data_IF_719118568766
#
_entry.id   IF_719118568766
#
_cell.length_a   1.000
_cell.length_b   1.000
_cell.length_c   1.000
_cell.angle_alpha   90.00
_cell.angle_beta   90.00
_cell.angle_gamma   90.00
#
_symmetry.space_group_name_H-M   'P 1'
#
loop_
_entity.id
_entity.type
_entity.pdbx_description
1 polymer ?
#
# COMPACT_ATOMS: atom_id res chain seq x y z
N UNK A 1 12.29 -11.13 7.41
CA UNK A 1 11.67 -9.83 7.76
C UNK A 1 11.03 -9.78 6.13
N UNK A 2 9.49 -8.19 7.14
CA UNK A 2 8.78 -8.28 5.90
C UNK A 2 8.73 -6.72 5.48
N UNK A 3 8.24 -6.54 3.77
CA UNK A 3 8.72 -5.49 2.59
C UNK A 3 7.25 -5.36 2.68
N UNK A 4 6.61 -3.96 2.65
CA UNK A 4 5.35 -3.68 1.70
C UNK A 4 5.77 -2.89 0.70
N UNK A 5 5.26 -3.29 -0.47
CA UNK A 5 5.55 -3.34 -1.57
C UNK A 5 4.20 -2.10 -2.53
N UNK A 6 4.34 -1.50 -3.01
CA UNK A 6 3.68 -0.04 -3.49
C UNK A 6 3.50 -0.44 -5.16
N UNK A 7 3.00 -0.85 -5.77
CA UNK A 7 2.56 -0.70 -7.11
C UNK A 7 2.28 0.64 -7.63
N UNK A 8 3.25 0.87 -8.61
CA UNK A 8 2.94 2.54 -9.56
C UNK A 8 2.98 2.44 -10.78
N UNK A 9 2.10 2.81 -11.43
CA UNK A 9 2.33 2.65 -13.28
C UNK A 9 0.99 3.41 -13.60
N UNK A 10 1.08 3.93 -14.52
CA UNK A 10 0.07 4.68 -15.72
C UNK A 10 -1.14 3.95 -15.51
N UNK A 11 -2.23 4.05 -15.45
CA UNK A 11 -3.55 3.49 -15.82
C UNK A 11 -3.74 3.51 -17.01
N UNK A 12 -4.36 2.15 -17.43
CA UNK A 12 -4.20 1.33 -18.63
C UNK A 12 -5.82 1.10 -19.19
N UNK A 13 -6.24 1.66 -20.26
CA UNK A 13 -7.60 0.56 -20.68
C UNK A 13 -6.80 -0.72 -21.57
N UNK A 14 -7.67 -1.56 -21.19
CA UNK A 14 -6.49 -2.44 -21.86
C UNK A 14 -8.12 -3.58 -22.59
N UNK A 15 -8.37 -4.03 -23.66
CA UNK A 15 -8.75 -5.48 -24.42
C UNK A 15 -9.06 -5.99 -23.35
N UNK A 16 -10.17 -6.94 -23.56
CA UNK A 16 -10.16 -8.40 -22.73
C UNK A 16 -9.40 -9.28 -22.86
N UNK A 17 -9.01 -9.31 -24.35
CA UNK A 17 -7.00 -10.49 -24.98
C UNK A 17 -6.46 -9.96 -23.83
N UNK A 18 -5.82 -8.65 -24.08
CA UNK A 18 -4.60 -7.70 -23.03
C UNK A 18 -5.11 -8.44 -21.75
N UNK A 19 -5.95 -8.06 -21.19
CA UNK A 19 -6.27 -8.11 -19.94
C UNK A 19 -6.08 -9.77 -19.38
N UNK A 20 -6.60 -10.63 -20.25
CA UNK A 20 -6.52 -12.04 -19.59
C UNK A 20 -4.81 -12.04 -19.86
N UNK A 21 -3.86 -11.88 -21.22
CA UNK A 21 -2.30 -12.00 -20.96
C UNK A 21 -1.71 -11.45 -19.84
N UNK A 22 -2.15 -10.13 -19.40
CA UNK A 22 -1.32 -9.77 -18.22
C UNK A 22 -1.79 -10.53 -16.89
N UNK A 23 -3.16 -10.74 -16.79
CA UNK A 23 -3.17 -11.56 -15.98
C UNK A 23 -2.48 -13.14 -15.43
N UNK A 24 -2.20 -13.65 -16.64
CA UNK A 24 -1.24 -15.14 -17.05
C UNK A 24 0.28 -14.94 -16.21
N UNK A 25 0.46 -13.24 -16.45
CA UNK A 25 1.81 -12.74 -16.04
C UNK A 25 1.61 -12.37 -14.43
N UNK A 26 1.08 -12.17 -13.85
CA UNK A 26 0.24 -11.87 -12.41
C UNK A 26 0.61 -13.66 -11.83
N UNK A 27 -0.32 -14.57 -12.31
CA UNK A 27 -0.79 -15.81 -12.24
C UNK A 27 0.81 -16.44 -11.91
N UNK A 28 1.77 -15.99 -13.48
CA UNK A 28 3.15 -16.64 -13.34
C UNK A 28 3.81 -15.88 -12.18
N UNK A 29 3.97 -14.50 -11.68
CA UNK A 29 4.61 -14.11 -10.63
C UNK A 29 4.21 -14.92 -9.39
N UNK A 30 2.75 -14.71 -8.86
CA UNK A 30 2.41 -15.55 -7.66
C UNK A 30 2.61 -16.96 -7.33
N UNK A 31 2.77 -18.02 -8.93
CA UNK A 31 2.89 -18.87 -8.36
C UNK A 31 4.56 -19.55 -8.24
N UNK A 32 5.46 -18.86 -8.80
CA UNK A 32 7.11 -18.28 -8.54
C UNK A 32 7.15 -17.84 -7.74
N UNK A 33 6.63 -16.66 -6.59
CA UNK A 33 7.07 -16.05 -5.26
C UNK A 33 6.29 -16.99 -4.50
N UNK A 34 4.88 -17.70 -4.34
CA UNK A 34 4.43 -18.46 -3.52
C UNK A 34 3.96 -17.60 -1.98
N UNK A 35 4.45 -18.49 -1.03
CA UNK A 35 4.73 -17.99 0.30
C UNK A 35 5.31 -16.74 0.73
N UNK A 36 6.45 -16.08 -0.08
CA UNK A 36 6.85 -14.57 0.13
C UNK A 36 5.91 -14.02 -0.05
N UNK A 37 4.68 -14.07 -0.96
CA UNK A 37 3.75 -13.37 -0.46
C UNK A 37 2.77 -13.48 0.32
N UNK A 38 2.36 -12.76 1.76
CA UNK A 38 1.23 -12.42 3.00
C UNK A 38 0.12 -11.79 2.15
N UNK A 39 0.36 -10.95 1.93
CA UNK A 39 -0.67 -10.04 0.98
C UNK A 39 -0.60 -9.48 -0.12
N UNK A 40 -1.73 -8.96 -0.89
CA UNK A 40 -1.81 -7.99 -1.49
C UNK A 40 -2.95 -8.16 -2.78
N UNK A 41 -3.15 -7.31 -3.56
CA UNK A 41 -4.11 -6.96 -4.57
C UNK A 41 -3.95 -5.38 -5.58
N UNK A 42 -4.49 -6.01 -6.25
CA UNK A 42 -4.91 -4.42 -6.92
C UNK A 42 -5.61 -4.03 -6.82
N UNK A 43 -5.56 -2.32 -6.91
CA UNK A 43 -6.30 -1.44 -6.49
C UNK A 43 -7.19 -0.89 -7.60
N UNK A 44 -8.87 -0.69 -7.04
CA UNK A 44 -9.28 -0.21 -7.85
C UNK A 44 -9.29 1.26 -8.64
N UNK A 45 -10.15 1.68 -9.77
CA UNK A 45 -9.51 3.17 -10.19
C UNK A 45 -8.91 4.46 -9.75
N UNK A 46 -8.09 5.11 -9.75
CA UNK A 46 -8.02 6.38 -8.92
C UNK A 46 -8.85 7.31 -8.69
N UNK A 47 -9.70 7.38 -9.83
CA UNK A 47 -11.37 8.22 -9.53
C UNK A 47 -12.19 7.67 -8.37
N UNK A 48 -12.31 6.29 -8.02
CA UNK A 48 -13.16 6.10 -6.80
C UNK A 48 -12.27 6.41 -5.34
N UNK A 49 -11.18 6.76 -5.78
CA UNK A 49 -10.44 6.98 -4.04
C UNK A 49 -10.80 8.18 -3.35
N UNK A 50 -11.12 7.79 -2.09
CA UNK A 50 -11.13 9.15 -1.17
C UNK A 50 -9.91 9.30 -0.44
N UNK A 51 -10.02 10.84 0.04
CA UNK A 51 -8.47 11.39 0.43
C UNK A 51 -9.28 12.11 2.25
N UNK A 52 -8.97 11.23 3.17
CA UNK A 52 -9.28 12.24 4.31
C UNK A 52 -7.88 12.54 4.78
N UNK A 53 -8.73 14.08 5.65
CA UNK A 53 -7.30 15.21 5.80
C UNK A 53 -7.48 15.56 7.62
N UNK A 54 -6.72 15.80 7.82
CA UNK A 54 -7.24 16.69 9.30
C UNK A 54 -7.12 15.71 10.24
N UNK A 55 -7.21 14.49 10.54
CA UNK A 55 -7.03 13.64 11.43
C UNK A 55 -7.85 13.28 12.29
N UNK A 56 -8.42 12.32 13.08
CA UNK A 56 -9.67 11.77 13.49
C UNK A 56 -10.35 12.72 14.63
N UNK A 57 -9.63 13.82 14.85
CA UNK A 57 -10.48 15.00 15.46
C UNK A 57 -11.14 15.87 14.55
N UNK A 58 -10.95 15.96 13.64
CA UNK A 58 -11.33 16.93 12.64
C UNK A 58 -11.63 16.37 10.75
N UNK A 59 -11.82 15.04 10.43
CA UNK A 59 -11.50 14.27 9.66
C UNK A 59 -12.50 15.27 8.47
N UNK A 60 -11.60 15.44 7.25
CA UNK A 60 -12.12 16.33 6.04
C UNK A 60 -12.13 15.11 4.87
N UNK A 61 -13.25 14.51 4.51
CA UNK A 61 -13.50 13.62 3.22
C UNK A 61 -13.51 14.19 1.80
N UNK A 62 -12.82 14.04 1.27
CA UNK A 62 -12.84 14.42 -0.99
C UNK A 62 -12.74 13.28 -1.66
N UNK A 63 -13.38 13.74 -2.50
CA UNK A 63 -13.35 12.11 -4.04
C UNK A 63 -11.97 13.02 -4.75
N UNK A 64 -11.27 11.95 -5.09
CA UNK A 64 -10.28 11.56 -5.69
C UNK A 64 -10.74 10.91 -6.86
N UNK A 65 -9.29 11.33 -7.75
CA UNK A 65 -8.17 10.90 -7.38
C UNK A 65 -7.31 12.67 -7.78
N UNK A 66 -6.18 12.92 -6.54
CA UNK A 66 -5.54 14.53 -6.34
C UNK A 66 -3.91 14.24 -6.72
N UNK A 67 -3.61 13.20 -7.05
CA UNK A 67 -2.39 12.97 -7.57
C UNK A 67 -2.45 13.32 -8.99
N UNK A 68 -1.85 14.26 -9.47
CA UNK A 68 -1.56 15.19 -11.08
C UNK A 68 -0.78 14.36 -11.40
N UNK A 69 0.24 13.36 -10.94
CA UNK A 69 1.03 12.63 -11.71
C UNK A 69 0.27 11.56 -12.11
N UNK A 70 1.32 11.33 -13.82
CA UNK A 70 0.38 10.66 -14.56
C UNK A 70 0.36 8.81 -14.41
N UNK A 71 1.40 8.81 -13.15
CA UNK A 71 1.64 7.46 -12.58
C UNK A 71 1.05 7.18 -11.07
N UNK A 72 -0.03 6.59 -11.01
CA UNK A 72 -0.38 6.26 -9.28
C UNK A 72 -0.48 4.88 -9.17
N UNK A 73 -0.71 4.77 -7.73
CA UNK A 73 -1.11 3.16 -6.57
C UNK A 73 -2.24 2.71 -7.52
N UNK A 74 -1.30 1.29 -8.26
CA UNK A 74 -2.29 0.43 -8.66
C UNK A 74 -2.37 -1.13 -7.84
N UNK A 75 -1.74 -1.18 -6.62
CA UNK A 75 -1.84 -2.01 -6.28
C UNK A 75 -0.35 -2.47 -5.14
N UNK A 76 -0.69 -3.25 -4.13
CA UNK A 76 0.55 -3.89 -2.98
C UNK A 76 0.59 -4.71 -2.84
N UNK A 77 1.86 -5.25 -2.40
CA UNK A 77 2.21 -6.80 -1.91
C UNK A 77 2.90 -6.34 -0.09
N UNK A 78 2.38 -7.59 0.37
CA UNK A 78 3.81 -7.21 1.63
C UNK A 78 4.04 -9.12 1.08
N UNK A 79 5.61 -8.57 1.05
CA UNK A 79 6.31 -9.62 1.23
C UNK A 79 7.27 -9.90 2.41
N UNK A 80 7.22 -11.42 2.55
CA UNK A 80 8.53 -11.72 3.40
C UNK A 80 9.59 -12.23 2.71
N UNK A 81 10.98 -11.96 3.26
CA UNK A 81 12.27 -11.81 2.65
C UNK A 81 13.20 -12.10 4.02
N UNK A 82 14.14 -12.85 3.59
CA UNK A 82 15.28 -12.99 4.54
C UNK A 82 16.14 -11.73 4.54
N UNK A 83 16.36 -10.96 3.53
CA UNK A 83 17.12 -9.04 3.27
C UNK A 83 16.16 -8.61 2.43
N UNK A 84 16.59 -7.50 2.26
CA UNK A 84 16.78 -6.24 1.39
C UNK A 84 16.73 -6.77 -0.79
N UNK A 85 17.99 -7.65 -0.37
CA UNK A 85 18.17 -8.00 -1.76
C UNK A 85 17.32 -8.80 -2.51
N UNK A 86 16.64 -9.74 -1.43
CA UNK A 86 15.83 -10.78 -1.56
C UNK A 86 14.20 -9.85 -2.00
N UNK A 87 14.04 -9.62 -1.19
CA UNK A 87 12.66 -8.36 -1.47
C UNK A 87 13.12 -7.47 -3.13
N UNK A 88 13.93 -7.13 -3.21
CA UNK A 88 14.48 -6.88 -4.35
C UNK A 88 14.03 -7.41 -5.64
N UNK A 89 14.41 -9.16 -5.19
CA UNK A 89 14.50 -9.87 -6.37
C UNK A 89 13.00 -10.21 -6.43
N UNK A 90 12.10 -10.17 -6.07
CA UNK A 90 10.77 -10.33 -6.05
C UNK A 90 9.96 -8.97 -6.27
N UNK A 91 10.52 -7.82 -6.15
CA UNK A 91 9.94 -6.91 -6.64
C UNK A 91 10.14 -6.54 -8.28
N UNK A 92 11.44 -6.58 -8.49
CA UNK A 92 12.50 -6.79 -10.16
C UNK A 92 10.78 -8.04 -11.03
N UNK A 93 10.40 -9.05 -10.36
CA UNK A 93 9.53 -10.29 -11.18
C UNK A 93 7.91 -9.60 -11.12
N UNK A 94 7.65 -8.59 -10.17
CA UNK A 94 6.43 -8.07 -10.23
C UNK A 94 6.13 -7.47 -11.60
N UNK A 95 5.10 -7.81 -12.04
CA UNK A 95 5.00 -7.36 -13.66
C UNK A 95 4.84 -5.75 -13.76
N UNK A 96 4.52 -4.61 -13.07
CA UNK A 96 4.51 -3.90 -12.81
C UNK A 96 5.70 -2.79 -13.08
N UNK A 97 6.77 -3.88 -12.60
CA UNK A 97 8.07 -2.81 -13.09
C UNK A 97 8.83 -3.02 -14.22
N UNK A 98 7.89 -3.81 -15.58
CA UNK A 98 8.62 -3.28 -16.90
C UNK A 98 7.84 -1.98 -17.39
N UNK A 99 6.64 -1.16 -16.84
CA UNK A 99 6.30 -0.05 -16.87
C UNK A 99 5.88 1.05 -16.05
N UNK A 100 6.08 0.90 -15.14
CA UNK A 100 6.18 1.45 -13.80
C UNK A 100 7.06 1.56 -13.03
N UNK A 101 6.82 1.35 -11.96
CA UNK A 101 8.10 1.14 -10.61
C UNK A 101 7.10 -0.05 -9.48
N UNK A 102 8.06 -0.38 -9.03
CA UNK A 102 7.81 -1.20 -7.19
C UNK A 102 8.43 -0.18 -6.69
N UNK A 103 7.86 0.31 -5.31
CA UNK A 103 8.49 0.93 -4.05
C UNK A 103 8.05 0.01 -3.31
N UNK A 104 9.45 -0.25 -2.37
CA UNK A 104 9.77 -1.24 -1.35
C UNK A 104 9.97 -0.66 -0.12
N UNK A 105 9.72 -0.65 1.16
CA UNK A 105 9.98 0.00 2.70
C UNK A 105 10.07 -1.26 3.41
N UNK A 106 10.74 -1.49 4.05
CA UNK A 106 11.03 -2.74 5.39
C UNK A 106 9.95 -2.23 6.69
N UNK A 107 9.49 -2.89 6.80
CA UNK A 107 8.26 -2.75 8.00
C UNK A 107 8.56 -2.58 8.97
N UNK A 108 8.06 -2.02 10.02
CA UNK A 108 8.66 -2.54 11.58
C UNK A 108 7.46 -3.25 12.66
N UNK A 109 6.18 -3.53 11.57
CA UNK A 109 5.17 -4.28 12.50
C UNK A 109 3.95 -4.51 11.49
N UNK A 110 3.29 -6.13 11.05
CA UNK A 110 2.59 -5.94 9.69
C UNK A 110 1.74 -6.88 11.00
N UNK A 111 0.01 -6.70 10.66
CA UNK A 111 -0.90 -7.34 10.60
C UNK A 111 -1.44 -8.00 9.60
N UNK A 112 -1.03 -9.57 9.62
CA UNK A 112 -0.94 -9.89 8.30
C UNK A 112 -2.76 -10.30 7.81
N UNK A 113 -3.59 -10.81 6.97
CA UNK A 113 -4.88 -10.17 6.78
C UNK A 113 -5.47 -11.02 7.51
N UNK A 114 -6.70 -11.15 8.02
CA UNK A 114 -7.25 -12.19 8.90
C UNK A 114 -8.14 -12.87 8.07
N UNK A 115 -8.42 -12.82 6.83
CA UNK A 115 -9.34 -13.21 5.89
C UNK A 115 -8.67 -13.37 4.51
N UNK A 116 -9.21 -13.81 3.32
CA UNK A 116 -8.71 -13.59 2.20
C UNK A 116 -9.76 -12.32 1.40
N UNK A 117 -8.72 -11.78 1.07
CA UNK A 117 -9.36 -10.03 0.41
C UNK A 117 -10.02 -10.37 -0.70
N UNK A 118 -11.16 -9.50 -0.87
CA UNK A 118 -12.44 -9.36 -1.57
C UNK A 118 -12.34 -8.11 -2.36
N UNK A 119 -13.14 -7.89 -3.21
CA UNK A 119 -13.59 -6.52 -3.74
C UNK A 119 -14.35 -5.67 -2.91
N UNK A 120 -14.61 -5.64 -1.79
CA UNK A 120 -15.00 -5.41 -0.62
C UNK A 120 -14.39 -4.72 0.01
N UNK A 121 -12.93 -4.93 0.41
CA UNK A 121 -11.50 -3.97 1.47
C UNK A 121 -11.00 -3.55 0.61
N UNK A 122 -10.59 -2.42 1.30
CA UNK A 122 -9.93 -1.13 1.36
C UNK A 122 -8.24 -0.53 1.90
N UNK A 123 -7.46 -0.36 1.19
CA UNK A 123 -6.62 0.29 1.43
C UNK A 123 -6.11 1.44 1.53
N UNK A 124 -5.77 1.82 3.17
CA UNK A 124 -5.75 2.83 3.92
C UNK A 124 -3.77 3.34 3.86
N UNK A 125 -3.79 3.96 2.65
CA UNK A 125 -2.27 4.60 3.07
C UNK A 125 -2.48 5.59 3.56
N UNK A 126 -1.73 5.64 4.77
CA UNK A 126 -0.88 6.79 5.85
C UNK A 126 0.05 7.63 5.38
N UNK A 127 -0.08 8.94 5.52
CA UNK A 127 0.44 9.57 4.86
C UNK A 127 1.10 10.93 6.22
N UNK A 128 1.98 11.63 5.95
CA UNK A 128 2.77 12.47 7.76
C UNK A 128 3.57 13.50 6.76
N UNK A 129 3.18 14.72 7.29
CA UNK A 129 4.56 15.54 6.96
C UNK A 129 5.60 15.06 7.12
N UNK A 130 6.87 15.21 6.03
CA UNK A 130 8.01 14.72 6.49
C UNK A 130 8.58 15.25 7.90
N UNK A 131 8.06 16.42 8.26
CA UNK A 131 8.64 16.58 9.79
C UNK A 131 7.71 16.05 10.74
N UNK A 132 6.77 15.71 10.76
CA UNK A 132 6.36 15.14 11.56
C UNK A 132 6.29 13.17 11.69
N UNK A 133 7.23 12.73 10.64
CA UNK A 133 7.25 11.41 11.09
C UNK A 133 8.32 10.86 11.84
N UNK A 134 8.20 10.12 12.84
CA UNK A 134 8.83 9.56 14.07
C UNK A 134 9.32 8.69 13.26
N UNK A 135 10.84 8.25 13.76
CA UNK A 135 11.49 7.21 14.08
C UNK A 135 11.00 6.01 14.89
N UNK A 136 10.86 5.07 14.30
CA UNK A 136 10.48 3.79 15.49
C UNK A 136 11.27 3.47 16.67
N UNK A 137 10.67 3.03 17.39
CA UNK A 137 11.10 3.33 18.59
C UNK A 137 11.51 4.27 19.47
N UNK A 138 10.92 5.25 19.31
CA UNK A 138 11.17 6.53 19.84
C UNK A 138 9.89 6.89 20.70
N UNK A 139 10.37 7.79 21.63
CA UNK A 139 8.63 7.88 22.72
C UNK A 139 7.89 8.86 21.95
N UNK A 140 8.16 9.62 20.96
CA UNK A 140 6.90 9.93 19.80
C UNK A 140 6.38 9.08 19.03
N UNK A 141 7.50 8.31 18.86
CA UNK A 141 6.83 7.42 17.77
C UNK A 141 6.09 6.16 18.74
N UNK A 142 6.41 5.55 19.42
CA UNK A 142 5.56 5.42 21.00
C UNK A 142 4.47 5.49 21.14
N UNK A 143 4.43 6.98 20.95
CA UNK A 143 2.89 8.04 21.84
C UNK A 143 1.78 7.67 20.50
N UNK A 144 2.73 7.68 19.28
CA UNK A 144 1.62 7.47 17.95
C UNK A 144 1.33 6.43 17.74
N UNK A 145 1.95 4.77 18.05
CA UNK A 145 1.94 3.56 17.64
C UNK A 145 0.67 3.41 18.80
N UNK A 146 0.59 4.10 20.11
CA UNK A 146 -0.28 3.71 20.92
C UNK A 146 -1.78 3.63 20.67
N UNK A 147 -2.05 5.32 19.61
CA UNK A 147 -3.30 5.74 19.12
C UNK A 147 -3.48 4.51 18.09
N UNK A 148 -2.47 4.39 17.54
CA UNK A 148 -2.72 3.39 16.52
C UNK A 148 -3.59 2.05 16.98
N UNK A 149 -2.89 1.48 18.53
CA UNK A 149 -3.23 0.21 19.11
C UNK A 149 -4.72 0.61 19.62
N UNK A 150 -5.42 1.58 20.02
CA UNK A 150 -6.46 1.70 20.23
C UNK A 150 -7.33 2.32 19.13
N UNK A 151 -7.37 2.60 17.58
CA UNK A 151 -8.16 2.35 16.84
C UNK A 151 -8.15 0.81 16.46
N UNK A 152 -7.00 0.61 16.44
CA UNK A 152 -7.20 -1.42 16.22
C UNK A 152 -7.84 -1.59 17.03
N UNK A 153 -8.11 -1.51 18.31
CA UNK A 153 -9.22 -2.10 19.53
C UNK A 153 -10.35 -1.89 19.21
N UNK A 154 -10.50 -0.64 19.03
CA UNK A 154 -11.97 0.07 18.67
C UNK A 154 -12.78 -0.08 17.65
N UNK A 155 -11.78 -0.15 16.32
CA UNK A 155 -12.27 -0.92 14.75
C UNK A 155 -12.39 -2.58 14.99
N UNK A 156 -12.02 -2.92 15.93
CA UNK A 156 -12.51 -4.38 15.82
C UNK A 156 -12.17 -5.10 14.23
N UNK A 157 -13.32 -6.01 13.92
CA UNK A 157 -13.42 -6.94 13.07
C UNK A 157 -13.42 -6.38 11.72
N UNK A 158 -13.20 -4.67 11.37
CA UNK A 158 -12.85 -3.78 10.38
C UNK A 158 -11.55 -3.47 10.03
N UNK A 159 -10.52 -3.74 11.27
CA UNK A 159 -9.35 -3.62 10.73
C UNK A 159 -8.60 -5.06 10.81
N UNK A 160 -8.57 -5.79 9.22
CA UNK A 160 -8.39 -6.45 8.54
C UNK A 160 -7.02 -7.31 8.69
N UNK A 161 -5.76 -6.15 8.69
CA UNK A 161 -4.33 -6.28 8.47
C UNK A 161 -3.85 -4.93 8.55
N UNK A 162 -2.56 -4.92 8.18
CA UNK A 162 -1.98 -3.43 8.23
C UNK A 162 -0.67 -4.09 8.41
N UNK A 163 -0.04 -2.61 8.26
CA UNK A 163 1.60 -2.20 8.27
C UNK A 163 2.18 -0.97 8.85
N UNK A 164 3.17 -0.79 9.79
CA UNK A 164 3.63 0.06 10.00
C UNK A 164 5.07 0.07 9.49
N UNK A 165 5.50 1.14 8.65
CA UNK A 165 6.53 1.30 7.74
C UNK A 165 7.90 2.24 8.41
N UNK A 166 9.24 1.47 8.00
CA UNK A 166 10.35 2.10 8.41
C UNK A 166 10.36 3.52 7.81
N UNK A 167 11.52 4.80 8.18
CA UNK A 167 11.29 5.87 7.75
C UNK A 167 11.69 5.79 5.92
N UNK A 168 10.78 6.76 5.59
CA UNK A 168 10.99 6.92 4.09
C UNK A 168 12.82 6.79 3.43
N UNK A 169 13.25 7.20 4.14
CA UNK A 169 14.82 6.72 3.63
C UNK A 169 15.33 5.32 3.86
N UNK A 170 14.68 4.26 3.88
CA UNK A 170 15.02 3.26 3.80
C UNK A 170 14.52 2.48 2.79
N UNK A 171 13.34 3.61 1.86
CA UNK A 171 12.23 2.88 0.86
C UNK A 171 13.71 2.66 -0.25
N UNK A 172 12.85 1.88 -1.12
CA UNK A 172 13.86 1.48 -2.20
C UNK A 172 13.01 1.14 -3.34
N UNK A 173 13.12 1.69 -4.57
CA UNK A 173 12.40 1.88 -5.89
C UNK A 173 12.94 1.02 -6.57
N UNK A 174 12.13 -0.06 -7.48
CA UNK A 174 12.92 -0.97 -8.49
C UNK A 174 11.71 -0.45 -9.92
N UNK A 175 12.99 -0.46 -11.08
CA UNK A 175 12.06 -0.45 -12.15
C UNK A 175 12.73 -1.10 -13.38
N UNK A 176 12.50 -1.51 -14.26
CA UNK A 176 13.06 -2.69 -15.51
C UNK A 176 12.65 -2.35 -16.55
N UNK A 177 13.77 -1.75 -17.44
CA UNK A 177 13.73 -0.57 -18.95
C UNK A 177 14.41 -1.90 -19.51
N UNK A 178 13.91 -2.54 -21.06
CA UNK A 178 14.61 -3.22 -22.22
C UNK A 178 15.33 -3.99 -21.24
N UNK A 179 15.06 -4.79 -20.07
CA UNK A 179 15.33 -5.84 -19.78
C UNK A 179 16.58 -5.41 -18.26
N UNK A 180 16.53 -4.19 -18.36
CA UNK A 180 17.53 -3.45 -16.99
C UNK A 180 17.34 -3.33 -16.14
N UNK A 181 17.55 -3.47 -14.79
CA UNK A 181 16.75 -3.03 -13.96
C UNK A 181 17.54 -2.06 -12.91
N UNK A 182 16.67 -1.01 -13.22
CA UNK A 182 16.99 0.11 -12.44
C UNK A 182 16.66 0.20 -11.06
N UNK A 183 17.73 0.35 -10.19
CA UNK A 183 17.56 0.74 -8.32
C UNK A 183 17.85 2.07 -7.70
N UNK A 184 16.89 2.93 -7.23
CA UNK A 184 16.78 4.11 -6.66
C UNK A 184 16.60 4.17 -5.34
N UNK A 185 17.53 4.42 -4.41
CA UNK A 185 17.10 4.55 -3.35
C UNK A 185 15.99 6.02 -2.67
N UNK A 186 15.09 5.53 -1.48
CA UNK A 186 13.94 6.17 -1.58
C UNK A 186 12.81 6.31 -2.33
N UNK A 187 11.50 7.30 -2.05
CA UNK A 187 10.39 6.85 -2.30
C UNK A 187 10.45 7.33 -3.68
N UNK A 188 9.64 6.61 -4.71
CA UNK A 188 8.99 7.19 -5.74
C UNK A 188 8.63 8.05 -6.46
N UNK A 189 7.86 9.15 -5.49
CA UNK A 189 7.29 10.38 -5.39
C UNK A 189 8.65 10.85 -4.63
N UNK A 190 8.94 12.12 -4.64
CA UNK A 190 9.53 13.04 -3.54
C UNK A 190 8.15 13.79 -3.40
N UNK A 191 7.35 13.79 -2.39
CA UNK A 191 6.33 14.37 -1.29
C UNK A 191 6.99 15.41 -0.48
N UNK A 192 5.57 16.39 -0.24
CA UNK A 192 5.86 17.02 1.31
C UNK A 192 4.97 16.02 2.54
N UNK A 193 4.56 14.86 1.93
CA UNK A 193 3.95 13.92 2.80
C UNK A 193 4.22 12.62 2.08
N UNK A 194 4.61 11.92 3.44
CA UNK A 194 5.48 10.84 3.46
C UNK A 194 4.65 9.29 3.59
N UNK A 195 4.70 8.14 3.07
CA UNK A 195 3.99 6.78 3.63
C UNK A 195 4.53 6.75 4.97
N UNK A 196 3.60 6.32 6.09
CA UNK A 196 4.61 5.72 7.57
C UNK A 196 3.45 4.85 7.88
N UNK A 197 2.27 4.34 7.13
CA UNK A 197 1.93 3.04 7.43
C UNK A 197 0.69 2.31 6.72
N UNK A 198 0.28 1.26 6.36
CA UNK A 198 -0.67 0.84 5.76
C UNK A 198 -1.90 0.15 6.56
N UNK A 199 -3.19 0.59 6.67
CA UNK A 199 -4.38 -0.54 7.01
C UNK A 199 -5.36 -1.19 5.63
N UNK A 200 -5.35 -2.49 6.00
CA UNK A 200 -6.66 -2.88 5.26
C UNK A 200 -7.97 -3.34 6.34
N UNK A 201 -8.76 -2.22 5.49
CA UNK A 201 -10.41 -2.22 6.02
C UNK A 201 -11.20 -3.25 5.65
N UNK A 202 -11.88 -3.76 6.19
CA UNK A 202 -12.94 -4.58 5.60
C UNK A 202 -14.65 -3.74 6.16
N UNK A 203 -15.59 -3.53 4.94
CA UNK A 203 -16.29 -2.52 5.41
C UNK A 203 -17.46 -3.20 3.95
N UNK A 204 -18.60 -3.03 4.30
CA UNK A 204 -19.98 -3.15 3.65
C UNK A 204 -19.92 -2.62 1.96
N UNK A 205 -19.50 -1.26 2.07
CA UNK A 205 -19.52 0.13 1.66
C UNK A 205 -18.71 1.22 1.46
N UNK A 206 -18.42 1.81 0.07
CA UNK A 206 -17.48 3.54 0.87
C UNK A 206 -17.85 3.99 1.79
N UNK A 207 -19.33 4.07 2.63
CA UNK A 207 -19.28 5.23 3.18
C UNK A 207 -18.88 4.50 4.64
N UNK A 208 -19.14 3.19 5.24
CA UNK A 208 -18.60 2.33 6.50
C UNK A 208 -17.17 2.47 5.81
N UNK A 209 -15.94 2.40 5.19
CA UNK A 209 -14.70 2.00 4.91
C UNK A 209 -14.07 3.59 5.00
N UNK A 210 -14.99 4.73 4.62
CA UNK A 210 -15.04 6.17 4.90
C UNK A 210 -14.88 6.55 6.65
N UNK A 211 -15.90 6.21 6.84
CA UNK A 211 -16.32 6.03 8.25
C UNK A 211 -14.94 5.66 9.24
N UNK A 212 -14.60 4.42 9.04
CA UNK A 212 -13.38 3.41 9.77
C UNK A 212 -11.96 4.63 9.46
N UNK A 213 -11.86 4.97 8.09
CA UNK A 213 -10.51 5.24 7.88
C UNK A 213 -10.26 6.86 8.43
N UNK A 214 -11.34 7.24 8.85
CA UNK A 214 -11.86 8.83 9.34
C UNK A 214 -10.94 8.50 11.02
N UNK A 215 -10.87 7.36 11.44
CA UNK A 215 -10.94 7.43 13.13
C UNK A 215 -8.65 7.02 13.00
N UNK A 216 -8.45 7.03 11.89
CA UNK A 216 -6.97 6.70 11.66
C UNK A 216 -6.22 7.54 11.99
N UNK A 217 -4.87 7.61 13.20
CA UNK A 217 -4.50 8.59 13.21
C UNK A 217 -2.91 9.02 12.55
N UNK A 218 -3.85 9.64 11.29
CA UNK A 218 -2.52 10.06 10.43
C UNK A 218 -2.72 11.23 9.98
N UNK A 219 -2.08 12.38 9.85
CA UNK A 219 -2.64 13.66 9.24
C UNK A 219 -3.03 13.31 7.79
N UNK A 220 -3.11 12.70 6.99
CA UNK A 220 -3.63 12.11 5.63
C UNK A 220 -4.00 10.98 5.67
N UNK A 221 -4.92 10.46 5.09
CA UNK A 221 -5.38 8.57 4.33
C UNK A 221 -5.84 8.83 2.57
N UNK A 222 -5.40 8.44 2.17
CA UNK A 222 -5.76 7.91 0.64
C UNK A 222 -6.25 6.66 0.75
N UNK A 223 -7.52 6.55 0.27
CA UNK A 223 -8.21 5.37 0.68
C UNK A 223 -8.60 4.73 -0.77
N UNK A 224 -8.75 3.38 -1.16
CA UNK A 224 -8.78 2.78 -2.28
C UNK A 224 -9.14 1.49 -1.89
N UNK A 225 -10.52 1.20 -2.90
CA UNK A 225 -10.78 -0.13 -2.58
C UNK A 225 -9.94 -1.05 -3.59
N UNK A 226 -9.99 -2.45 -2.82
CA UNK A 226 -9.46 -3.15 -3.50
C UNK A 226 -10.36 -4.49 -4.99
N UNK A 227 -9.31 -4.49 -5.66
CA UNK A 227 -10.11 -5.56 -6.80
C UNK A 227 -10.73 -7.22 -6.19
N UNK A 228 -10.44 -7.35 -5.12
CA UNK A 228 -10.72 -8.74 -4.67
C UNK A 228 -10.17 -9.81 -5.82
N UNK A 229 -8.95 -9.90 -6.59
CA UNK A 229 -8.75 -10.35 -7.73
C UNK A 229 -7.24 -11.30 -7.07
N UNK A 230 -6.61 -11.00 -7.02
CA UNK A 230 -5.42 -11.99 -6.16
C UNK A 230 -5.44 -13.11 -5.48
N UNK A 231 -6.94 -13.18 -4.72
CA UNK A 231 -7.29 -14.30 -4.24
C UNK A 231 -6.44 -14.87 -2.88
N UNK A 232 -5.21 -13.79 -2.75
CA UNK A 232 -4.20 -13.36 -1.47
C UNK A 232 -5.09 -13.44 0.15
#
# INVERSE_FOLDING_TARGET
MQYFALLISREQERTPDDAAAAMAEWESFHAKAGSAIKAGDALAPAAAAAVITGGPDAPVVTDGPFAETAEVACGYYVFEAENLDEALALARDVPVAQFGAVELWPVVHSIEPSRTLTGNDWLALLLEPAESAHTPGTPEWEAVAAKHADLHAAAGDHVIGGAALHDRSTATTVRVRDGEVLITDGPYVEGAEIATGIYLIGAADRDEAVKVASMIPASTVQLRQLAGVSGL
#
